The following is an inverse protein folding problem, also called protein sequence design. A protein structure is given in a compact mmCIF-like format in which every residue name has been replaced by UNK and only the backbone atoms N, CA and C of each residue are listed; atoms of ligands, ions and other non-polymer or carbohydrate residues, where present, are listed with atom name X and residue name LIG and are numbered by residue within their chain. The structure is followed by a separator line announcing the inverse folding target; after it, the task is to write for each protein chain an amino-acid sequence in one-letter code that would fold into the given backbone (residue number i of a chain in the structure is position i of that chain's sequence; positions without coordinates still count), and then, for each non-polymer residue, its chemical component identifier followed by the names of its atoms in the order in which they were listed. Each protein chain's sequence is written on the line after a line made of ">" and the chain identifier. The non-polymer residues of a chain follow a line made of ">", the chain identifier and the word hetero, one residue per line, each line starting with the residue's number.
data_IF_907741375554
#
_entry.id   IF_907741375554
#
_cell.length_a   1.000
_cell.length_b   1.000
_cell.length_c   1.000
_cell.angle_alpha   90.00
_cell.angle_beta   90.00
_cell.angle_gamma   90.00
#
_symmetry.space_group_name_H-M   'P 1'
#
loop_
_entity.id
_entity.type
_entity.pdbx_description
1 polymer ?
#
# COMPACT_ATOMS: atom_id res chain seq x y z
N UNK A 1 -13.26 -15.97 20.14
CA UNK A 1 -11.94 -16.20 18.97
C UNK A 1 -10.90 -16.23 19.25
N UNK A 2 -10.46 -16.69 19.71
CA UNK A 2 -8.66 -16.40 20.29
C UNK A 2 -8.25 -15.40 19.49
N UNK A 3 -7.91 -14.45 19.66
CA UNK A 3 -6.63 -13.11 19.18
C UNK A 3 -5.80 -14.17 18.61
N UNK A 4 -5.68 -15.06 17.92
CA UNK A 4 -4.73 -15.97 16.85
C UNK A 4 -3.84 -14.75 15.64
N UNK A 5 -2.40 -14.65 15.95
CA UNK A 5 -1.92 -13.63 15.13
C UNK A 5 -1.80 -14.32 14.10
N UNK A 6 -2.08 -13.32 12.89
CA UNK A 6 -2.11 -13.87 11.54
C UNK A 6 -0.20 -13.88 10.51
N UNK A 7 0.14 -12.68 11.37
CA UNK A 7 1.44 -12.48 10.96
C UNK A 7 2.41 -12.68 12.51
N UNK A 8 3.48 -13.54 12.03
CA UNK A 8 4.34 -13.62 13.41
C UNK A 8 6.01 -12.71 12.88
N UNK A 9 6.54 -12.50 14.12
CA UNK A 9 7.72 -11.67 13.68
C UNK A 9 9.07 -13.05 13.60
N UNK A 10 10.26 -12.71 13.30
CA UNK A 10 11.02 -13.55 13.34
C UNK A 10 11.31 -14.32 14.58
N UNK A 11 11.27 -14.08 15.78
CA UNK A 11 11.31 -14.60 17.20
C UNK A 11 9.75 -15.45 17.69
N UNK A 12 8.94 -15.62 16.86
CA UNK A 12 7.69 -16.37 16.36
C UNK A 12 6.37 -15.46 17.54
N UNK A 13 6.80 -14.10 17.97
CA UNK A 13 5.65 -13.92 18.64
C UNK A 13 4.66 -12.86 17.12
N UNK A 14 3.76 -12.43 18.07
CA UNK A 14 2.56 -11.40 16.87
C UNK A 14 3.53 -10.08 16.68
N UNK A 15 3.31 -10.07 15.26
CA UNK A 15 3.57 -8.67 14.90
C UNK A 15 2.94 -7.27 15.47
N UNK A 16 3.90 -6.90 16.21
CA UNK A 16 3.42 -5.41 16.88
C UNK A 16 4.34 -4.20 16.20
N UNK A 17 3.26 -2.91 16.56
CA UNK A 17 3.75 -2.15 16.29
C UNK A 17 4.91 -1.49 16.80
N UNK A 18 6.17 -0.72 16.79
CA UNK A 18 7.08 -0.40 17.34
C UNK A 18 6.77 1.42 17.57
N UNK A 19 7.23 1.32 19.08
CA UNK A 19 7.18 2.83 19.39
C UNK A 19 8.04 3.08 19.15
N UNK A 20 7.99 4.70 17.98
CA UNK A 20 9.29 5.33 17.72
C UNK A 20 9.08 6.36 18.44
N UNK A 21 10.35 7.33 19.15
CA UNK A 21 10.64 8.82 19.43
C UNK A 21 11.22 9.63 18.54
N UNK A 22 10.47 10.57 18.42
CA UNK A 22 11.33 11.71 17.39
C UNK A 22 11.15 12.98 18.06
N UNK A 23 12.41 13.74 18.25
CA UNK A 23 12.31 15.15 18.77
C UNK A 23 11.64 16.06 17.02
N UNK A 24 10.68 16.58 17.04
CA UNK A 24 10.47 17.66 16.01
C UNK A 24 11.32 18.95 15.87
N UNK A 25 11.17 19.70 15.13
CA UNK A 25 12.18 20.70 14.81
C UNK A 25 11.93 21.91 15.78
N UNK A 26 10.57 21.90 16.42
CA UNK A 26 10.01 22.76 17.32
C UNK A 26 10.50 22.00 19.08
N UNK A 27 11.20 21.54 18.63
CA UNK A 27 11.36 20.85 19.72
C UNK A 27 10.99 20.03 21.13
N UNK A 28 9.53 19.24 20.31
CA UNK A 28 8.56 19.06 21.02
C UNK A 28 9.24 17.33 20.65
N UNK A 29 9.06 16.52 22.14
CA UNK A 29 8.90 14.98 22.30
C UNK A 29 8.10 14.68 21.34
N UNK A 30 8.14 13.79 20.13
CA UNK A 30 6.77 12.73 20.24
C UNK A 30 7.01 11.51 19.90
N UNK A 31 6.06 10.44 20.36
CA UNK A 31 5.97 9.01 20.23
C UNK A 31 4.69 8.57 19.27
N UNK A 32 4.91 7.95 18.68
CA UNK A 32 4.16 7.48 17.61
C UNK A 32 4.29 5.77 17.23
N UNK A 33 3.00 5.30 16.77
CA UNK A 33 3.30 3.66 16.89
C UNK A 33 3.83 3.40 14.81
N UNK A 34 4.68 2.50 14.58
CA UNK A 34 5.17 2.77 13.16
C UNK A 34 4.83 1.39 13.14
N UNK A 35 5.00 0.81 11.72
CA UNK A 35 4.55 -0.46 11.32
C UNK A 35 6.06 -0.47 10.36
N UNK A 36 7.08 -0.53 11.03
CA UNK A 36 8.41 -0.77 10.21
C UNK A 36 8.47 -2.21 9.91
N UNK A 37 8.64 -3.17 10.96
CA UNK A 37 8.65 -4.50 11.23
C UNK A 37 7.62 -5.10 10.11
N UNK A 38 6.05 -4.69 9.86
CA UNK A 38 5.65 -5.62 8.96
C UNK A 38 5.99 -4.45 7.48
N UNK A 39 6.25 -3.76 7.30
CA UNK A 39 6.63 -3.07 6.15
C UNK A 39 8.18 -3.74 5.61
N UNK A 40 8.93 -3.87 6.35
CA UNK A 40 10.08 -4.97 6.18
C UNK A 40 10.17 -6.41 5.74
N UNK A 41 8.80 -6.86 6.90
CA UNK A 41 8.76 -8.04 6.41
C UNK A 41 8.15 -7.96 4.87
N UNK A 42 6.99 -7.39 4.77
CA UNK A 42 6.65 -7.60 3.12
C UNK A 42 7.66 -7.10 2.19
N UNK A 43 8.39 -6.16 2.62
CA UNK A 43 9.65 -5.86 1.33
C UNK A 43 10.49 -7.23 1.55
N UNK A 44 10.34 -7.34 2.49
CA UNK A 44 11.61 -9.33 2.16
C UNK A 44 10.55 -10.36 1.38
N UNK A 45 9.54 -10.53 1.23
CA UNK A 45 8.63 -11.30 1.26
C UNK A 45 8.67 -11.12 -0.84
N UNK A 46 8.50 -9.85 -0.89
CA UNK A 46 8.73 -9.41 -2.30
C UNK A 46 10.04 -10.06 -2.82
N UNK A 47 11.14 -9.61 -2.38
CA UNK A 47 12.52 -9.53 -2.85
C UNK A 47 12.55 -11.65 -2.91
N UNK A 48 12.20 -11.87 -1.42
CA UNK A 48 12.29 -14.03 -1.96
C UNK A 48 11.47 -14.01 -3.03
N UNK A 49 10.78 -13.53 -3.46
CA UNK A 49 9.34 -13.58 -4.95
C UNK A 49 10.06 -13.20 -6.03
N UNK A 50 11.60 -12.54 -5.74
CA UNK A 50 12.24 -12.23 -7.35
C UNK A 50 11.58 -10.72 -7.48
N UNK A 51 10.74 -9.91 -6.83
CA UNK A 51 10.60 -8.87 -6.93
C UNK A 51 11.50 -7.66 -6.99
N UNK A 52 11.38 -6.78 -7.42
CA UNK A 52 12.89 -5.60 -7.45
C UNK A 52 12.38 -4.12 -7.04
N UNK A 53 12.84 -3.74 -6.56
CA UNK A 53 12.35 -2.54 -5.95
C UNK A 53 10.62 -2.39 -5.01
N UNK A 54 10.01 -3.09 -5.69
CA UNK A 54 8.69 -3.12 -4.43
C UNK A 54 8.60 -3.24 -2.87
N UNK A 55 7.63 -2.47 -2.75
CA UNK A 55 7.38 -2.24 -1.21
C UNK A 55 5.84 -2.59 -1.20
N UNK A 56 5.58 -2.35 0.42
CA UNK A 56 4.06 -2.36 0.82
C UNK A 56 3.48 -1.32 -0.22
N UNK A 57 3.63 -0.32 -0.38
CA UNK A 57 2.84 0.56 -1.26
C UNK A 57 2.79 0.28 -2.77
N UNK A 58 3.70 -0.37 -3.40
CA UNK A 58 3.87 -0.81 -4.63
C UNK A 58 2.39 -1.98 -4.47
N UNK A 59 2.83 -3.15 -3.80
CA UNK A 59 0.97 -3.72 -3.60
C UNK A 59 -0.11 -2.59 -3.51
N UNK A 60 -0.27 -1.86 -2.86
CA UNK A 60 -1.29 -1.12 -2.71
C UNK A 60 -1.79 -0.59 -4.22
N UNK A 61 -1.23 0.22 -4.59
CA UNK A 61 -0.91 0.72 -6.05
C UNK A 61 -1.69 -0.14 -7.50
N UNK A 62 -0.69 -1.60 -7.15
CA UNK A 62 -1.05 -2.92 -8.18
C UNK A 62 -2.48 -3.29 -7.92
N UNK A 63 -2.83 -3.45 -6.44
CA UNK A 63 -4.60 -3.39 -5.87
C UNK A 63 -5.09 -2.71 -6.51
N UNK A 64 -5.19 -1.05 -6.61
CA UNK A 64 -5.92 -0.01 -7.04
C UNK A 64 -5.65 -0.35 -8.26
N UNK A 65 -4.85 -0.05 -9.18
CA UNK A 65 -5.35 -0.34 -10.64
C UNK A 65 -5.80 -1.49 -11.43
N UNK A 66 -6.01 -2.76 -10.41
CA UNK A 66 -6.40 -4.32 -10.89
C UNK A 66 -8.22 -3.73 -10.69
N UNK A 67 -8.75 -2.90 -9.34
CA UNK A 67 -9.39 -3.26 -9.37
C UNK A 67 -10.30 -1.67 -10.23
N UNK A 68 -9.95 -0.69 -10.62
CA UNK A 68 -10.10 0.13 -11.49
C UNK A 68 -9.97 -0.61 -12.70
N UNK A 69 -9.56 -1.31 -13.36
CA UNK A 69 -9.30 -2.29 -14.85
C UNK A 69 -11.02 -3.42 -14.50
N UNK A 70 -11.07 -3.90 -13.47
CA UNK A 70 -12.11 -4.68 -13.36
C UNK A 70 -13.50 -3.98 -12.96
N UNK A 71 -13.66 -2.74 -12.29
CA UNK A 71 -14.98 -2.23 -12.05
C UNK A 71 -15.29 -0.79 -13.11
N UNK A 72 -13.90 -0.26 -13.60
CA UNK A 72 -14.40 0.95 -14.61
C UNK A 72 -14.91 1.68 -13.41
N UNK A 73 -14.65 2.08 -11.97
CA UNK A 73 -15.33 2.53 -10.93
C UNK A 73 -14.44 3.24 -9.94
N UNK A 74 -14.12 4.37 -10.19
CA UNK A 74 -13.46 5.02 -9.32
C UNK A 74 -13.59 5.09 -7.21
N UNK A 75 -15.39 4.77 -7.03
CA UNK A 75 -15.99 5.18 -5.69
C UNK A 75 -15.98 3.94 -5.06
N UNK A 76 -16.25 2.68 -6.20
CA UNK A 76 -15.97 1.75 -5.69
C UNK A 76 -14.38 1.25 -5.12
N UNK A 77 -13.40 1.84 -5.90
CA UNK A 77 -11.78 1.58 -5.73
C UNK A 77 -11.45 2.54 -4.01
N UNK A 78 -12.20 3.67 -4.04
CA UNK A 78 -11.97 4.68 -3.02
C UNK A 78 -12.61 3.89 -1.97
N UNK A 79 -13.58 3.22 -1.51
CA UNK A 79 -14.26 2.57 -0.80
C UNK A 79 -13.14 1.51 -0.15
N UNK A 80 -13.07 0.84 -1.38
CA UNK A 80 -11.93 -0.49 -0.83
C UNK A 80 -10.31 -0.08 -0.46
N UNK A 81 -10.05 1.24 -0.51
CA UNK A 81 -8.98 1.72 -0.10
C UNK A 81 -8.92 2.80 0.70
N UNK A 82 -10.23 2.86 1.86
CA UNK A 82 -10.77 3.59 2.40
C UNK A 82 -10.28 4.92 2.47
N UNK A 83 -9.93 5.67 1.01
CA UNK A 83 -10.24 6.81 0.70
C UNK A 83 -11.51 7.60 1.56
N UNK A 84 -11.28 8.94 1.78
CA UNK A 84 -12.32 9.52 2.22
C UNK A 84 -12.57 10.70 0.85
N UNK A 85 -11.28 11.01 -0.14
CA UNK A 85 -11.54 11.87 -1.49
C UNK A 85 -10.47 11.07 -2.46
N UNK A 86 -11.72 11.09 -3.75
CA UNK A 86 -11.13 10.57 -4.92
C UNK A 86 -9.74 10.87 -5.04
N UNK A 87 -9.37 12.11 -4.84
CA UNK A 87 -8.68 12.75 -5.53
C UNK A 87 -7.03 12.02 -5.18
N UNK A 88 -7.11 11.57 -3.62
CA UNK A 88 -6.62 10.43 -3.08
C UNK A 88 -6.29 9.18 -4.07
N UNK A 89 -7.56 8.71 -4.78
CA UNK A 89 -6.95 7.51 -5.25
C UNK A 89 -6.60 7.63 -6.82
N UNK A 90 -6.68 8.81 -7.30
CA UNK A 90 -6.24 9.43 -8.35
C UNK A 90 -4.61 8.89 -8.50
N UNK A 91 -4.03 9.52 -7.68
CA UNK A 91 -2.30 9.33 -7.25
C UNK A 91 -2.64 7.72 -7.12
N UNK A 92 -3.10 6.55 -7.18
CA UNK A 92 -2.68 5.41 -7.21
C UNK A 92 -2.86 4.57 -8.46
N UNK A 93 -2.95 5.38 -9.34
CA UNK A 93 -3.55 4.84 -10.81
C UNK A 93 -2.47 5.19 -11.76
N UNK A 94 -1.58 4.21 -12.24
CA UNK A 94 -0.65 4.19 -13.02
C UNK A 94 -0.99 3.78 -14.38
N UNK A 95 -1.66 5.05 -15.55
CA UNK A 95 -2.09 4.14 -16.62
C UNK A 95 -1.24 3.64 -17.62
N UNK A 96 -1.42 2.30 -18.08
CA UNK A 96 -0.44 1.32 -18.85
C UNK A 96 -0.21 2.14 -19.71
N UNK A 97 0.33 2.65 -20.48
CA UNK A 97 0.97 2.85 -22.07
C UNK A 97 -0.14 2.14 -23.11
N UNK A 98 0.02 0.92 -23.10
CA UNK A 98 -0.82 -0.03 -23.99
C UNK A 98 -2.37 -0.08 -23.94
N UNK A 99 -2.99 0.98 -22.77
CA UNK A 99 -4.43 1.38 -22.45
C UNK A 99 -4.35 2.97 -22.67
N UNK A 100 -3.33 3.57 -22.99
CA UNK A 100 -3.43 5.02 -23.42
C UNK A 100 -3.69 4.89 -24.94
N UNK A 101 -2.45 3.78 -25.82
CA UNK A 101 -2.59 3.98 -27.08
C UNK A 101 -4.24 3.26 -27.76
N UNK A 102 -4.28 2.15 -26.90
CA UNK A 102 -5.83 1.70 -27.62
C UNK A 102 -6.73 2.76 -27.64
N UNK A 103 -7.33 3.66 -26.30
CA UNK A 103 -8.00 4.57 -26.04
C UNK A 103 -8.06 5.66 -26.98
N UNK A 104 -6.96 5.76 -27.49
CA UNK A 104 -6.10 6.98 -28.31
C UNK A 104 -6.40 6.16 -30.17
N UNK A 105 -6.14 5.40 -30.26
CA UNK A 105 -6.21 4.68 -31.33
C UNK A 105 -7.78 4.71 -31.71
N UNK A 106 -8.96 4.40 -30.67
CA UNK A 106 -9.88 4.50 -30.90
C UNK A 106 -10.98 5.63 -30.91
N UNK A 107 -10.55 6.37 -30.70
CA UNK A 107 -10.79 7.99 -30.68
C UNK A 107 -10.45 8.79 -32.29
N UNK A 108 -9.65 8.12 -32.72
CA UNK A 108 -9.23 8.86 -34.20
C UNK A 108 -10.02 8.11 -35.17
#
# INVERSE_FOLDING_TARGET
>A
MANMPLIFSARGAPLQQNTKRRVLETGEAKAYKACDSLQAHVTKLYKLAGIAGSSSHSGRRTFAGKLLTATGDFDKVALLLGHTSIEVTQRYIDVREDTLRTIFSDAV
#
